data_IF_507981699626
#
_entry.id   IF_507981699626
#
_cell.length_a   1.000
_cell.length_b   1.000
_cell.length_c   1.000
_cell.angle_alpha   90.00
_cell.angle_beta   90.00
_cell.angle_gamma   90.00
#
_symmetry.space_group_name_H-M   'P 1'
#
loop_
_entity.id
_entity.type
_entity.pdbx_description
1 polymer ?
#
# COMPACT_ATOMS: atom_id res chain seq x y z
N UNK A 1 93.12 13.78 38.36
CA UNK A 1 92.89 13.97 39.50
C UNK A 1 92.33 15.37 38.42
N UNK A 2 91.46 16.13 37.71
CA UNK A 2 89.86 15.97 38.07
C UNK A 2 89.35 16.36 37.25
N UNK A 3 87.98 15.94 36.24
CA UNK A 3 86.79 16.53 35.37
C UNK A 3 86.82 17.75 35.31
N UNK A 4 86.87 18.16 34.09
CA UNK A 4 85.27 18.65 33.66
C UNK A 4 84.56 18.38 32.08
N UNK A 5 83.72 18.06 32.48
CA UNK A 5 82.47 18.01 31.71
C UNK A 5 82.78 18.96 30.32
N UNK A 6 82.41 18.80 29.01
CA UNK A 6 82.00 19.45 27.91
C UNK A 6 80.65 19.03 27.76
N UNK A 7 79.41 18.86 27.49
CA UNK A 7 77.88 18.56 26.99
C UNK A 7 78.43 19.58 25.85
N UNK A 8 78.56 18.74 24.00
CA UNK A 8 78.04 19.42 22.97
C UNK A 8 76.30 19.68 22.71
N UNK A 9 75.85 21.23 22.74
CA UNK A 9 74.45 21.48 22.78
C UNK A 9 73.50 20.70 21.90
N UNK A 10 72.41 20.38 22.17
CA UNK A 10 71.26 20.22 21.27
C UNK A 10 71.17 20.56 20.40
N UNK A 11 70.66 19.80 19.11
CA UNK A 11 70.72 20.40 17.46
C UNK A 11 69.36 20.63 17.75
N UNK A 12 68.93 22.55 17.07
CA UNK A 12 67.54 22.61 16.99
C UNK A 12 66.62 21.76 16.02
N UNK A 13 65.11 21.41 16.61
CA UNK A 13 64.45 20.53 16.08
C UNK A 13 64.06 21.89 14.59
N UNK A 14 63.75 20.55 13.49
CA UNK A 14 63.62 21.62 12.10
C UNK A 14 62.46 22.06 11.90
N UNK A 15 62.45 23.49 11.84
CA UNK A 15 61.48 24.14 11.55
C UNK A 15 60.86 23.59 10.34
N UNK A 16 59.26 23.24 10.36
CA UNK A 16 58.09 23.41 8.97
C UNK A 16 58.50 24.31 7.87
N UNK A 17 59.35 24.05 6.77
CA UNK A 17 58.97 25.43 5.91
C UNK A 17 57.89 25.55 5.64
N UNK A 18 57.63 26.82 5.58
CA UNK A 18 55.93 27.55 5.32
C UNK A 18 55.80 27.36 3.68
N UNK A 19 54.96 26.80 3.66
CA UNK A 19 54.52 26.35 1.67
C UNK A 19 53.76 27.68 1.66
N UNK A 20 54.51 27.97 -0.11
CA UNK A 20 53.82 29.07 -0.74
C UNK A 20 52.03 28.86 -0.55
N UNK A 21 51.72 29.99 -0.83
CA UNK A 21 50.32 30.03 -0.77
C UNK A 21 49.49 30.01 -1.79
N UNK A 22 50.25 29.70 -2.99
CA UNK A 22 49.97 29.25 -4.46
C UNK A 22 50.13 27.50 -4.56
N UNK A 23 51.00 27.03 -3.58
CA UNK A 23 51.21 25.62 -3.24
C UNK A 23 49.78 24.92 -2.58
N UNK A 24 49.71 25.58 -1.54
CA UNK A 24 48.49 25.45 -0.83
C UNK A 24 47.08 25.43 -1.37
N UNK A 25 46.87 26.62 -2.40
CA UNK A 25 46.03 26.43 -3.28
C UNK A 25 45.67 25.62 -3.92
N UNK A 26 46.64 25.34 -5.18
CA UNK A 26 46.61 23.78 -5.97
C UNK A 26 46.41 22.55 -5.03
N UNK A 27 47.01 22.57 -4.34
CA UNK A 27 46.82 21.18 -3.08
C UNK A 27 45.57 20.87 -2.73
N UNK A 28 45.00 22.17 -2.01
CA UNK A 28 43.14 22.12 -1.88
C UNK A 28 42.43 22.04 -3.48
N UNK A 29 42.69 22.70 -4.05
CA UNK A 29 42.00 22.13 -5.57
C UNK A 29 42.32 20.93 -5.92
N UNK A 30 43.22 20.20 -5.94
CA UNK A 30 43.41 18.75 -6.07
C UNK A 30 43.26 17.78 -5.23
N UNK A 31 42.87 18.17 -4.08
CA UNK A 31 42.04 17.50 -2.94
C UNK A 31 40.95 17.25 -3.16
N UNK A 32 39.73 18.46 -3.54
CA UNK A 32 38.75 19.02 -3.59
C UNK A 32 38.43 18.13 -5.49
N UNK A 33 39.02 18.41 -6.03
CA UNK A 33 38.83 17.39 -7.08
C UNK A 33 38.88 16.23 -7.19
N UNK A 34 39.96 15.02 -6.16
CA UNK A 34 39.70 13.74 -6.25
C UNK A 34 38.29 13.46 -5.32
N UNK A 35 38.39 14.26 -4.39
CA UNK A 35 36.93 13.89 -3.51
C UNK A 35 35.62 13.87 -3.88
N UNK A 36 35.30 15.23 -5.23
CA UNK A 36 34.56 15.51 -6.66
C UNK A 36 34.34 14.29 -7.06
N UNK A 37 35.27 13.80 -7.66
CA UNK A 37 35.25 12.43 -8.82
C UNK A 37 35.20 10.91 -7.92
N UNK A 38 36.21 11.22 -6.73
CA UNK A 38 35.37 9.95 -6.04
C UNK A 38 34.13 9.47 -5.45
N UNK A 39 33.73 10.70 -5.27
CA UNK A 39 32.38 11.11 -4.33
C UNK A 39 31.26 10.74 -6.07
N UNK A 40 32.10 11.31 -6.68
CA UNK A 40 30.85 11.22 -8.07
C UNK A 40 30.71 9.85 -8.52
N UNK A 41 31.91 9.14 -8.67
CA UNK A 41 31.81 7.87 -9.13
C UNK A 41 31.44 6.61 -8.38
N UNK A 42 31.97 6.83 -6.89
CA UNK A 42 31.00 6.11 -5.73
C UNK A 42 29.65 6.56 -5.64
N UNK A 43 29.04 7.57 -5.33
CA UNK A 43 27.53 7.98 -5.62
C UNK A 43 26.55 7.36 -6.90
N UNK A 44 27.28 7.36 -7.72
CA UNK A 44 26.56 7.07 -9.22
C UNK A 44 26.85 5.32 -9.40
N UNK A 45 27.98 4.61 -8.63
CA UNK A 45 28.07 3.20 -8.25
C UNK A 45 26.97 2.81 -7.23
N UNK A 46 26.26 3.60 -6.11
CA UNK A 46 25.71 3.60 -5.21
C UNK A 46 24.14 3.60 -5.79
N UNK A 47 23.68 4.70 -6.90
CA UNK A 47 22.48 5.28 -7.39
C UNK A 47 21.35 3.90 -7.22
N UNK A 48 22.36 2.83 -7.82
CA UNK A 48 21.36 1.29 -7.97
C UNK A 48 20.95 0.52 -6.68
N UNK A 49 21.07 1.10 -5.41
CA UNK A 49 20.66 0.83 -4.62
C UNK A 49 19.75 1.77 -4.17
N UNK A 50 19.60 2.42 -4.56
CA UNK A 50 18.17 3.63 -4.14
C UNK A 50 16.86 2.76 -4.39
N UNK A 51 16.35 1.95 -5.63
CA UNK A 51 15.20 1.00 -5.04
C UNK A 51 15.39 0.18 -4.02
N UNK A 52 16.30 0.01 -3.64
CA UNK A 52 16.43 -0.93 -2.47
C UNK A 52 16.07 -0.20 -0.90
N UNK A 53 16.48 1.13 -0.98
CA UNK A 53 16.49 1.74 -0.09
C UNK A 53 14.76 2.42 -0.09
N UNK A 54 13.97 2.72 -1.21
CA UNK A 54 12.86 3.16 -1.32
C UNK A 54 12.06 1.90 -1.32
N UNK A 55 12.24 0.70 -1.57
CA UNK A 55 11.56 -0.76 -1.67
C UNK A 55 10.61 -0.72 -0.43
N UNK A 56 10.15 -0.12 0.49
CA UNK A 56 9.12 -0.92 2.02
C UNK A 56 8.00 -0.15 1.19
N UNK A 57 7.46 -0.48 -0.13
CA UNK A 57 6.00 0.25 -0.35
C UNK A 57 5.57 -1.05 0.07
N UNK A 58 4.38 -0.73 1.14
CA UNK A 58 3.12 -1.79 1.76
C UNK A 58 1.90 -1.78 0.52
N UNK A 59 2.26 -3.06 -0.17
CA UNK A 59 1.25 -3.09 -1.32
C UNK A 59 0.09 -4.30 -1.06
N UNK A 60 -0.91 -3.76 -1.26
CA UNK A 60 -2.06 -4.57 -0.64
C UNK A 60 -1.55 -5.81 -1.95
N UNK A 61 -2.32 -7.02 -1.65
CA UNK A 61 -2.12 -8.46 -2.34
C UNK A 61 -3.07 -8.89 -2.93
N UNK A 62 -3.59 -9.64 -4.02
CA UNK A 62 -4.47 -9.91 -4.40
C UNK A 62 -5.03 -10.82 -3.34
N UNK A 63 -6.35 -11.48 -3.27
CA UNK A 63 -7.77 -12.44 -2.58
C UNK A 63 -6.48 -13.81 -2.43
N UNK A 64 -6.13 -14.40 -1.60
CA UNK A 64 -5.31 -15.56 -1.15
C UNK A 64 -4.11 -15.50 -1.49
N UNK A 65 -3.41 -14.03 -1.14
CA UNK A 65 -1.86 -14.28 -1.13
C UNK A 65 -1.13 -14.74 0.49
N UNK A 66 -0.50 -15.73 0.03
CA UNK A 66 0.90 -16.07 0.58
C UNK A 66 1.31 -14.57 1.78
N UNK A 67 1.55 -14.74 2.82
CA UNK A 67 2.51 -14.02 3.28
C UNK A 67 3.86 -13.28 2.60
N UNK A 68 4.34 -12.19 2.36
CA UNK A 68 4.80 -11.30 1.39
C UNK A 68 6.20 -11.78 1.35
N UNK A 69 6.94 -12.67 2.31
CA UNK A 69 8.17 -13.35 1.96
C UNK A 69 7.77 -14.04 0.90
N UNK A 70 7.12 -15.23 1.76
CA UNK A 70 6.95 -16.17 1.04
C UNK A 70 5.92 -16.48 -0.67
N UNK A 71 4.98 -14.82 -0.80
CA UNK A 71 4.50 -14.45 -1.90
C UNK A 71 5.70 -13.99 -2.43
N UNK A 72 6.46 -13.45 -2.08
CA UNK A 72 7.36 -12.93 -3.65
C UNK A 72 8.63 -14.15 -3.80
N UNK A 73 8.96 -14.74 -3.26
CA UNK A 73 9.60 -16.07 -3.39
C UNK A 73 9.01 -17.09 -4.25
N UNK A 74 7.44 -17.52 -4.61
CA UNK A 74 7.03 -18.32 -4.91
C UNK A 74 6.13 -17.29 -6.39
N UNK A 75 5.97 -16.32 -6.27
CA UNK A 75 5.21 -15.69 -7.26
C UNK A 75 6.10 -15.40 -8.53
N UNK A 76 6.10 -16.17 -9.47
CA UNK A 76 6.69 -16.33 -11.17
C UNK A 76 6.69 -15.15 -12.09
N UNK A 77 5.54 -14.45 -11.33
CA UNK A 77 5.54 -12.83 -11.93
C UNK A 77 4.55 -13.24 -13.54
N UNK A 78 4.17 -14.41 -13.98
CA UNK A 78 3.73 -14.84 -15.12
C UNK A 78 2.24 -13.93 -15.41
N UNK A 79 1.47 -13.01 -14.60
CA UNK A 79 0.66 -12.16 -15.31
C UNK A 79 -0.73 -13.12 -15.40
N UNK A 80 -1.01 -13.93 -15.12
CA UNK A 80 -2.13 -14.98 -15.51
C UNK A 80 -3.65 -14.18 -13.97
N UNK A 81 -3.08 -13.63 -12.95
CA UNK A 81 -3.81 -13.46 -12.35
C UNK A 81 -4.67 -12.33 -13.22
N UNK A 82 -3.82 -11.08 -13.26
CA UNK A 82 -3.92 -9.74 -14.68
C UNK A 82 -5.11 -10.29 -14.96
N UNK A 83 -4.89 -11.26 -15.93
CA UNK A 83 -5.80 -11.71 -17.04
C UNK A 83 -7.08 -11.88 -16.71
N UNK A 84 -7.00 -12.38 -16.11
CA UNK A 84 -8.40 -13.39 -15.17
C UNK A 84 -9.19 -12.41 -14.91
N UNK A 85 -8.61 -10.74 -14.26
CA UNK A 85 -9.61 -10.16 -13.58
C UNK A 85 -10.65 -9.24 -14.06
N UNK A 86 -11.97 -9.43 -14.17
CA UNK A 86 -12.85 -8.43 -14.86
C UNK A 86 -12.85 -7.04 -14.82
N UNK A 87 -12.79 -6.81 -13.41
CA UNK A 87 -12.56 -5.18 -13.48
C UNK A 87 -11.19 -4.89 -12.95
N UNK A 88 -10.11 -5.62 -13.74
CA UNK A 88 -8.49 -5.10 -13.83
C UNK A 88 -7.65 -4.60 -12.44
N UNK A 89 -8.65 -5.02 -11.37
CA UNK A 89 -7.94 -4.37 -10.21
C UNK A 89 -6.30 -5.09 -9.69
N UNK A 90 -6.08 -5.66 -10.33
CA UNK A 90 -4.82 -6.61 -10.51
C UNK A 90 -3.66 -5.57 -11.36
N UNK A 91 -2.36 -5.12 -10.68
CA UNK A 91 -1.66 -4.63 -11.70
C UNK A 91 -0.27 -4.99 -10.84
N UNK A 92 0.57 -5.24 -12.06
CA UNK A 92 1.89 -5.55 -12.05
C UNK A 92 2.69 -4.54 -11.91
N UNK A 93 3.81 -4.28 -10.67
CA UNK A 93 4.73 -3.47 -10.21
C UNK A 93 6.01 -3.74 -11.71
N UNK A 94 6.08 -2.14 -11.78
CA UNK A 94 6.64 -1.94 -12.53
C UNK A 94 8.52 -1.17 -12.28
N UNK A 95 9.26 -1.38 -13.18
CA UNK A 95 10.74 -1.22 -12.97
C UNK A 95 11.00 0.03 -11.87
N UNK A 96 9.90 1.11 -12.30
CA UNK A 96 10.52 2.01 -10.93
C UNK A 96 9.65 2.16 -9.61
N UNK A 97 8.74 0.95 -9.81
CA UNK A 97 8.51 0.83 -8.39
C UNK A 97 9.16 0.50 -7.34
N UNK A 98 10.45 -0.04 -7.43
CA UNK A 98 11.04 -0.60 -6.48
C UNK A 98 11.13 -2.52 -6.36
N UNK A 99 11.72 -2.55 -5.27
CA UNK A 99 11.49 -3.96 -4.91
C UNK A 99 10.25 -4.56 -5.17
N UNK A 100 10.09 -5.59 -6.22
CA UNK A 100 9.04 -6.51 -6.36
C UNK A 100 8.81 -6.47 -7.70
N UNK A 101 9.34 -6.19 -8.50
CA UNK A 101 9.16 -5.33 -10.00
C UNK A 101 8.61 -6.87 -10.84
N UNK A 102 7.37 -6.64 -11.43
CA UNK A 102 5.93 -7.61 -12.13
C UNK A 102 5.52 -8.80 -11.25
N UNK A 103 5.88 -8.00 -9.45
CA UNK A 103 5.02 -9.08 -8.69
C UNK A 103 3.26 -7.84 -8.68
N UNK A 104 2.48 -9.09 -8.47
CA UNK A 104 0.95 -8.60 -8.75
C UNK A 104 0.71 -7.76 -7.40
N UNK A 105 -0.19 -6.25 -7.39
CA UNK A 105 -0.41 -5.43 -6.41
C UNK A 105 -1.91 -4.99 -7.10
N UNK A 106 -2.77 -4.33 -5.73
CA UNK A 106 -3.62 -3.89 -6.29
C UNK A 106 -3.75 -2.23 -5.52
N UNK A 107 -4.21 -1.26 -6.47
CA UNK A 107 -3.80 0.02 -6.14
C UNK A 107 -5.46 -0.24 -5.79
N UNK A 108 -6.14 0.22 -3.94
CA UNK A 108 -6.93 0.47 -4.04
C UNK A 108 -8.03 1.64 -4.06
N UNK A 109 -7.22 2.87 -4.16
CA UNK A 109 -7.79 3.98 -4.80
C UNK A 109 -7.96 4.32 -6.29
N UNK A 110 -7.19 3.46 -6.80
CA UNK A 110 -7.76 3.42 -9.04
C UNK A 110 -8.73 2.77 -9.09
N UNK A 111 -8.36 1.44 -8.61
CA UNK A 111 -9.43 0.39 -8.67
C UNK A 111 -9.14 -0.70 -7.68
N UNK A 112 -10.75 -1.11 -7.16
CA UNK A 112 -10.46 -2.22 -6.14
C UNK A 112 -10.79 -3.63 -6.44
N UNK A 113 -10.70 -4.25 -5.84
CA UNK A 113 -10.99 -5.59 -5.89
C UNK A 113 -12.78 -5.58 -5.51
N UNK A 114 -14.05 -5.80 -6.40
CA UNK A 114 -14.99 -5.71 -5.61
C UNK A 114 -15.82 -7.53 -5.59
N UNK A 115 -15.14 -8.45 -5.99
CA UNK A 115 -15.20 -9.62 -6.39
C UNK A 115 -16.12 -9.95 -7.30
N UNK A 116 -16.59 -9.36 -8.24
CA UNK A 116 -17.39 -9.54 -9.55
C UNK A 116 -16.49 -10.94 -10.32
N UNK A 117 -15.61 -11.63 -9.92
CA UNK A 117 -15.62 -12.74 -10.86
C UNK A 117 -16.08 -14.23 -9.73
N UNK A 118 -16.58 -13.39 -8.96
CA UNK A 118 -17.33 -14.61 -7.51
C UNK A 118 -16.78 -15.76 -6.88
N UNK A 119 -15.57 -16.05 -7.34
CA UNK A 119 -14.79 -17.25 -7.15
C UNK A 119 -13.24 -16.75 -6.61
N UNK A 120 -12.83 -15.38 -6.90
CA UNK A 120 -11.84 -15.31 -6.76
C UNK A 120 -10.54 -15.51 -7.55
N UNK A 121 -10.88 -15.77 -9.21
CA UNK A 121 -10.60 -16.16 -10.16
C UNK A 121 -9.02 -16.04 -10.18
N UNK A 122 -8.47 -15.11 -9.73
CA UNK A 122 -7.26 -14.85 -9.68
C UNK A 122 -6.31 -16.22 -8.73
N UNK A 123 -7.18 -16.31 -7.86
CA UNK A 123 -6.67 -17.65 -7.03
C UNK A 123 -5.97 -18.90 -7.72
N UNK A 124 -7.24 -19.20 -8.82
CA UNK A 124 -7.57 -20.29 -9.64
C UNK A 124 -6.19 -20.44 -10.93
N UNK A 125 -6.17 -19.44 -11.22
CA UNK A 125 -5.18 -18.72 -12.17
C UNK A 125 -3.97 -18.90 -12.10
N UNK A 126 -3.51 -19.38 -10.58
CA UNK A 126 -2.13 -18.83 -9.75
C UNK A 126 -1.36 -20.47 -9.74
N UNK A 127 -0.77 -20.30 -10.92
CA UNK A 127 0.03 -21.84 -10.84
C UNK A 127 1.27 -22.14 -9.84
N UNK A 128 1.57 -21.60 -9.24
CA UNK A 128 2.80 -21.59 -7.96
C UNK A 128 2.15 -21.75 -6.73
N UNK A 129 0.75 -21.56 -6.66
CA UNK A 129 -0.10 -21.35 -5.19
C UNK A 129 0.80 -19.94 -4.78
N UNK A 130 0.97 -18.83 -5.05
CA UNK A 130 1.34 -17.68 -4.18
C UNK A 130 0.01 -17.03 -4.10
N UNK A 131 -0.98 -17.26 -4.67
CA UNK A 131 -2.22 -17.07 -4.37
C UNK A 131 -3.07 -18.39 -4.06
N UNK A 132 -3.64 -18.36 -2.97
CA UNK A 132 -4.50 -19.94 -2.33
C UNK A 132 -5.72 -20.11 -1.81
N UNK A 133 -6.12 -20.68 -1.91
CA UNK A 133 -7.26 -20.99 -0.83
C UNK A 133 -7.25 -21.43 0.50
N UNK A 134 -6.32 -22.49 0.65
CA UNK A 134 -5.99 -22.83 1.73
C UNK A 134 -4.13 -23.11 1.89
N UNK A 135 -3.68 -22.28 2.62
CA UNK A 135 -2.56 -22.26 2.92
C UNK A 135 -1.95 -23.81 3.11
N UNK A 136 -0.87 -24.41 2.59
CA UNK A 136 -0.75 -25.19 3.18
C UNK A 136 -0.10 -25.48 4.71
N UNK A 137 -0.32 -26.07 5.66
CA UNK A 137 0.10 -26.29 7.23
C UNK A 137 1.78 -25.97 7.41
N UNK A 138 2.75 -25.76 6.56
CA UNK A 138 4.28 -25.13 6.85
C UNK A 138 4.48 -23.88 6.60
N UNK A 139 3.32 -23.21 5.73
CA UNK A 139 2.90 -21.77 5.71
C UNK A 139 2.04 -21.33 6.97
N UNK A 140 2.95 -20.54 7.91
CA UNK A 140 1.51 -20.21 9.34
C UNK A 140 1.00 -19.00 8.71
N UNK A 141 -0.37 -18.62 9.08
CA UNK A 141 -1.29 -17.34 8.69
C UNK A 141 -0.99 -16.63 10.10
N UNK A 142 -0.99 -14.86 9.67
CA UNK A 142 -0.49 -13.87 10.36
C UNK A 142 -1.19 -14.69 11.42
N UNK A 143 -0.84 -14.28 12.92
CA UNK A 143 -1.71 -13.50 13.91
C UNK A 143 -2.87 -12.92 13.51
N UNK A 144 -4.31 -12.97 13.58
CA UNK A 144 -5.08 -12.33 13.44
C UNK A 144 -5.40 -11.81 11.50
N UNK A 145 -4.60 -12.07 10.88
CA UNK A 145 -5.05 -12.10 9.46
C UNK A 145 -6.31 -13.40 9.12
N UNK A 146 -6.57 -14.32 9.71
CA UNK A 146 -7.72 -15.23 9.18
C UNK A 146 -8.88 -14.74 9.88
N UNK A 147 -10.00 -14.91 8.61
CA UNK A 147 -11.34 -14.37 8.92
C UNK A 147 -12.08 -15.26 10.09
N UNK A 148 -12.92 -15.05 11.02
CA UNK A 148 -13.69 -15.55 11.86
C UNK A 148 -14.53 -16.36 11.13
N UNK A 149 -15.07 -16.14 9.90
CA UNK A 149 -16.24 -16.57 9.20
C UNK A 149 -15.96 -16.37 8.14
N UNK A 150 -16.07 -17.31 6.51
CA UNK A 150 -16.28 -16.75 4.83
C UNK A 150 -16.93 -15.73 4.95
N UNK A 151 -16.76 -15.02 4.47
CA UNK A 151 -17.38 -13.86 4.08
C UNK A 151 -18.41 -13.82 3.06
N UNK A 152 -19.39 -13.07 3.10
CA UNK A 152 -20.80 -13.27 2.47
C UNK A 152 -20.61 -11.99 1.71
N UNK A 153 -20.94 -12.46 0.29
CA UNK A 153 -20.97 -11.50 -0.53
C UNK A 153 -22.44 -10.66 -0.88
N UNK A 154 -23.05 -9.55 -0.61
CA UNK A 154 -23.78 -8.75 -0.47
C UNK A 154 -24.40 -9.47 -2.29
N UNK A 155 -24.14 -8.93 -3.00
CA UNK A 155 -24.92 -9.73 -4.45
C UNK A 155 -25.07 -11.06 -4.53
N UNK A 156 -24.44 -12.12 -3.59
CA UNK A 156 -24.98 -13.69 -4.06
C UNK A 156 -26.08 -13.87 -2.51
N UNK A 157 -26.41 -12.60 -1.70
CA UNK A 157 -26.85 -13.49 -0.57
C UNK A 157 -28.40 -13.97 -0.75
N UNK A 158 -29.14 -14.07 -2.12
CA UNK A 158 -30.49 -15.39 -2.43
C UNK A 158 -29.76 -16.06 -3.42
N UNK A 159 -28.64 -16.49 -3.37
CA UNK A 159 -27.72 -17.65 -4.02
C UNK A 159 -27.48 -18.81 -2.87
N UNK A 160 -27.71 -19.95 -3.02
CA UNK A 160 -27.80 -21.17 -2.18
C UNK A 160 -26.28 -20.82 -1.63
N UNK A 161 -25.27 -20.66 -2.35
CA UNK A 161 -23.66 -20.12 -1.55
C UNK A 161 -23.45 -18.89 -1.58
N UNK A 162 -24.00 -17.85 -0.61
CA UNK A 162 -23.29 -16.74 -0.65
C UNK A 162 -22.00 -15.71 -0.20
N UNK A 163 -21.65 -16.99 0.03
CA UNK A 163 -20.08 -17.04 0.82
C UNK A 163 -18.89 -17.10 0.04
N UNK A 164 -17.66 -16.18 -0.31
CA UNK A 164 -16.73 -16.19 -0.67
C UNK A 164 -15.68 -16.97 0.21
N UNK A 165 -15.01 -18.55 -0.68
CA UNK A 165 -14.09 -19.14 -0.10
C UNK A 165 -12.84 -18.62 -0.01
N UNK A 166 -12.68 -17.62 0.78
CA UNK A 166 -11.75 -16.58 1.36
C UNK A 166 -11.46 -17.09 3.03
N UNK A 167 -10.41 -17.10 3.31
CA UNK A 167 -9.81 -17.92 4.62
C UNK A 167 -8.85 -16.78 4.97
N UNK A 168 -8.59 -15.41 4.67
CA UNK A 168 -7.24 -14.84 5.13
C UNK A 168 -7.84 -13.33 4.19
N UNK A 169 -7.95 -12.05 5.34
CA UNK A 169 -7.99 -10.61 4.75
C UNK A 169 -6.42 -10.30 3.52
N UNK A 170 -6.85 -9.57 3.16
CA UNK A 170 -5.82 -8.70 2.18
C UNK A 170 -5.41 -7.57 2.76
N UNK A 171 -5.93 -6.65 3.91
CA UNK A 171 -5.85 -5.65 4.69
C UNK A 171 -6.87 -5.63 4.96
N UNK A 172 -6.77 -4.45 6.13
CA UNK A 172 -7.88 -3.80 6.74
C UNK A 172 -7.93 -2.32 6.38
N UNK A 173 -9.94 -2.14 6.44
CA UNK A 173 -10.21 -0.51 6.14
C UNK A 173 -10.57 0.23 7.51
N UNK A 174 -9.83 1.54 7.18
CA UNK A 174 -9.39 1.88 8.64
C UNK A 174 -9.43 3.65 8.02
N UNK A 175 -10.52 4.42 9.61
CA UNK A 175 -10.71 5.69 8.60
C UNK A 175 -9.34 6.44 9.27
N UNK A 176 -8.57 6.62 8.57
CA UNK A 176 -7.43 7.99 8.73
C UNK A 176 -7.97 8.92 8.80
N UNK A 177 -8.50 9.63 7.80
CA UNK A 177 -8.65 11.05 7.90
C UNK A 177 -10.19 11.43 8.49
N UNK A 178 -10.32 11.21 9.82
CA UNK A 178 -11.16 11.04 10.49
C UNK A 178 -12.02 12.80 9.74
N UNK A 179 -11.56 13.76 10.60
CA UNK A 179 -11.33 15.35 9.87
C UNK A 179 -11.92 15.43 8.14
N UNK A 180 -11.46 14.91 7.57
CA UNK A 180 -12.31 14.66 6.17
C UNK A 180 -13.12 13.91 5.56
N UNK A 181 -13.65 13.16 6.66
CA UNK A 181 -14.65 12.52 6.21
C UNK A 181 -15.98 13.56 6.50
N UNK A 182 -16.98 12.73 5.58
CA UNK A 182 -18.02 14.12 5.28
C UNK A 182 -19.15 13.27 6.44
N UNK A 183 -19.52 11.98 6.24
CA UNK A 183 -20.22 11.46 7.57
C UNK A 183 -19.68 11.84 8.49
N UNK A 184 -18.63 12.29 9.48
CA UNK A 184 -17.90 12.63 10.52
C UNK A 184 -18.15 13.71 10.33
N UNK A 185 -18.24 14.85 9.73
CA UNK A 185 -18.57 16.41 9.25
C UNK A 185 -20.35 16.73 9.67
N UNK A 186 -21.18 15.05 9.37
CA UNK A 186 -22.62 15.49 9.09
C UNK A 186 -22.47 15.93 7.93
N UNK A 187 -21.64 16.04 6.70
CA UNK A 187 -22.42 16.12 5.31
C UNK A 187 -22.80 15.47 4.46
N UNK A 188 -23.81 15.52 3.77
CA UNK A 188 -24.08 15.05 2.50
C UNK A 188 -23.46 15.04 1.14
N UNK A 189 -23.49 13.89 0.33
CA UNK A 189 -22.84 13.93 -1.00
C UNK A 189 -23.95 13.76 -1.93
N UNK A 190 -23.25 14.89 -2.84
CA UNK A 190 -24.21 14.90 -4.33
C UNK A 190 -23.16 15.39 -5.44
N UNK A 191 -23.32 14.21 -6.37
CA UNK A 191 -22.39 13.96 -7.50
C UNK A 191 -22.00 12.83 -7.69
N UNK A 192 -20.90 12.14 -8.45
CA UNK A 192 -19.78 11.20 -8.62
C UNK A 192 -19.14 11.12 -7.67
N UNK A 193 -19.07 9.74 -7.40
CA UNK A 193 -17.58 9.46 -6.39
C UNK A 193 -16.23 9.69 -6.46
N UNK A 194 -15.94 9.95 -7.77
CA UNK A 194 -14.75 10.22 -8.41
C UNK A 194 -15.38 11.27 -9.54
N UNK A 195 -13.76 12.03 -10.10
CA UNK A 195 -13.83 12.96 -11.28
C UNK A 195 -14.40 12.23 -12.44
N UNK A 196 -14.42 12.80 -13.79
CA UNK A 196 -14.79 12.55 -15.00
C UNK A 196 -13.66 11.20 -15.43
N UNK A 197 -12.31 11.82 -15.39
CA UNK A 197 -11.12 11.37 -15.87
C UNK A 197 -10.84 10.09 -15.06
N UNK A 198 -11.73 9.29 -13.67
CA UNK A 198 -11.31 8.34 -13.48
C UNK A 198 -11.71 6.85 -13.90
N UNK A 199 -10.78 5.61 -14.45
CA UNK A 199 -10.68 4.83 -15.04
C UNK A 199 -11.54 3.78 -14.37
N UNK A 200 -11.92 3.83 -12.77
CA UNK A 200 -12.07 2.43 -12.04
C UNK A 200 -13.05 1.85 -12.43
N UNK A 201 -13.93 1.16 -12.56
CA UNK A 201 -14.97 0.37 -12.88
C UNK A 201 -15.58 -0.38 -11.58
N UNK A 202 -17.06 -0.35 -11.12
CA UNK A 202 -17.44 -1.60 -10.53
C UNK A 202 -18.54 -2.10 -10.87
N UNK A 203 -19.01 -3.32 -10.45
CA UNK A 203 -19.87 -3.91 -10.74
C UNK A 203 -20.91 -3.90 -9.08
N UNK A 204 -21.79 -2.44 -9.53
CA UNK A 204 -22.89 -2.07 -8.44
C UNK A 204 -24.03 -3.49 -7.85
N UNK A 205 -23.69 -3.24 -7.27
CA UNK A 205 -24.70 -5.12 -6.07
C UNK A 205 -26.42 -4.53 -6.91
N UNK A 206 -27.02 -3.99 -7.81
CA UNK A 206 -27.96 -3.41 -8.15
C UNK A 206 -27.78 -3.14 -9.56
N UNK A 207 -26.56 -3.17 -10.10
CA UNK A 207 -26.80 -3.29 -11.75
C UNK A 207 -25.94 -5.06 -12.09
N UNK A 208 -26.58 -5.40 -13.08
CA UNK A 208 -26.42 -6.29 -13.66
C UNK A 208 -24.55 -6.39 -13.39
N UNK A 209 -24.92 -7.72 -12.70
CA UNK A 209 -22.81 -8.18 -11.91
C UNK A 209 -22.60 -8.93 -13.28
N UNK A 210 -22.46 -9.02 -14.51
CA UNK A 210 -21.80 -9.20 -15.16
C UNK A 210 -21.85 -8.11 -15.89
N UNK A 211 -22.11 -6.61 -15.97
CA UNK A 211 -21.43 -5.64 -16.54
C UNK A 211 -21.05 -4.76 -15.51
N UNK A 212 -19.79 -4.13 -15.57
CA UNK A 212 -19.62 -3.26 -14.63
C UNK A 212 -19.46 -1.97 -15.47
N UNK A 213 -19.71 -1.17 -14.62
CA UNK A 213 -20.08 0.34 -15.20
C UNK A 213 -18.64 1.64 -14.56
N UNK A 214 -18.40 2.28 -15.20
CA UNK A 214 -17.74 3.26 -14.23
C UNK A 214 -17.82 4.04 -13.27
N UNK A 215 -16.89 3.87 -12.53
CA UNK A 215 -17.64 5.10 -10.92
C UNK A 215 -17.85 6.52 -11.81
N UNK A 216 -17.45 7.00 -12.38
CA UNK A 216 -17.62 8.37 -13.21
C UNK A 216 -18.96 8.29 -13.93
N UNK A 217 -19.80 7.32 -13.88
CA UNK A 217 -20.87 7.02 -14.52
C UNK A 217 -22.18 6.79 -13.56
N UNK A 218 -21.70 6.84 -11.98
CA UNK A 218 -22.67 7.03 -11.58
C UNK A 218 -22.73 7.46 -9.73
N UNK A 219 -23.68 8.29 -10.01
CA UNK A 219 -24.11 9.90 -9.74
C UNK A 219 -25.34 9.10 -8.53
N UNK A 220 -24.58 10.15 -6.76
CA UNK A 220 -25.00 10.06 -6.05
C UNK A 220 -25.80 11.39 -5.60
N UNK A 221 -26.97 11.07 -4.62
CA UNK A 221 -27.55 11.83 -3.57
C UNK A 221 -28.05 11.62 -2.43
N UNK A 222 -27.15 11.66 -1.48
CA UNK A 222 -27.01 11.41 0.00
C UNK A 222 -27.33 12.36 0.87
N UNK A 223 -28.39 12.55 1.56
CA UNK A 223 -28.64 13.32 2.71
C UNK A 223 -27.26 13.39 3.94
N UNK A 224 -26.64 12.28 3.91
CA UNK A 224 -25.91 12.09 4.99
C UNK A 224 -24.71 10.86 3.81
N UNK A 225 -23.66 11.37 3.88
CA UNK A 225 -22.41 10.19 3.26
C UNK A 225 -22.79 8.87 3.82
N UNK A 226 -22.87 7.96 3.19
CA UNK A 226 -22.63 6.40 3.78
C UNK A 226 -22.07 5.68 2.86
N UNK A 227 -21.84 6.09 1.63
CA UNK A 227 -20.50 5.61 0.29
C UNK A 227 -20.03 4.26 0.65
N UNK A 228 -18.97 4.14 2.02
CA UNK A 228 -17.96 3.21 2.78
C UNK A 228 -18.90 2.10 2.97
N UNK A 229 -19.91 2.25 3.15
CA UNK A 229 -21.00 1.17 3.74
C UNK A 229 -21.27 0.89 2.78
N UNK A 230 -21.83 1.28 1.86
CA UNK A 230 -23.09 1.37 0.99
C UNK A 230 -22.68 0.57 0.02
N UNK A 231 -21.50 0.75 -0.59
CA UNK A 231 -21.09 0.22 -1.26
C UNK A 231 -20.02 -1.41 -1.10
N UNK A 232 -19.61 -1.45 0.15
CA UNK A 232 -19.05 -2.13 0.76
C UNK A 232 -19.75 -3.50 0.18
N UNK A 233 -18.70 -4.44 -0.98
CA UNK A 233 -19.59 -5.95 -1.09
C UNK A 233 -19.51 -6.43 -0.05
N UNK A 234 -18.75 -6.71 1.38
CA UNK A 234 -19.02 -7.72 2.18
C UNK A 234 -20.11 -7.15 3.36
N UNK A 235 -21.00 -8.48 3.75
CA UNK A 235 -21.83 -7.91 4.85
C UNK A 235 -21.05 -7.94 5.79
N UNK A 236 -21.98 -6.93 6.83
CA UNK A 236 -21.58 -6.47 8.07
C UNK A 236 -19.51 -6.27 8.12
N UNK A 237 -19.24 -6.08 6.82
CA UNK A 237 -17.88 -5.17 7.20
C UNK A 237 -17.94 -3.80 7.50
N UNK A 238 -18.66 -3.32 7.29
CA UNK A 238 -18.77 -1.77 7.62
C UNK A 238 -20.00 -1.25 8.31
N UNK A 239 -20.54 -0.49 9.16
CA UNK A 239 -21.23 0.12 9.59
C UNK A 239 -21.78 1.23 9.57
N UNK A 240 -22.29 2.30 9.63
CA UNK A 240 -22.57 3.80 10.08
C UNK A 240 -23.32 3.72 11.03
N UNK A 241 -22.92 4.29 13.02
CA UNK A 241 -23.09 4.51 13.91
C UNK A 241 -23.10 5.94 14.02
N UNK A 242 -24.25 6.12 14.65
CA UNK A 242 -25.04 7.94 14.94
C UNK A 242 -24.71 8.67 15.80
N UNK A 243 -24.19 9.89 15.80
CA UNK A 243 -23.84 10.48 16.96
C UNK A 243 -24.29 11.86 16.96
N UNK A 244 -24.79 12.37 17.99
CA UNK A 244 -24.95 13.86 17.78
C UNK A 244 -23.43 14.54 18.08
N UNK A 245 -23.44 15.94 17.20
CA UNK A 245 -22.18 16.07 17.88
C UNK A 245 -22.67 17.14 18.48
N UNK A 246 -21.03 17.97 18.59
CA UNK A 246 -21.18 19.46 20.10
C UNK A 246 -22.00 20.40 19.22
N UNK A 247 -22.34 20.49 18.29
CA UNK A 247 -23.33 21.88 17.39
C UNK A 247 -24.56 20.95 17.31
N UNK A 248 -24.75 20.15 17.80
CA UNK A 248 -26.42 19.51 17.82
C UNK A 248 -26.59 18.86 16.72
N UNK A 249 -25.58 18.78 15.36
CA UNK A 249 -25.84 17.87 14.38
C UNK A 249 -25.54 16.70 14.66
N UNK A 250 -26.39 16.00 13.39
CA UNK A 250 -26.11 14.50 13.31
C UNK A 250 -24.94 14.35 12.58
N UNK A 251 -24.03 13.38 13.08
CA UNK A 251 -23.13 13.16 12.46
C UNK A 251 -23.08 11.26 12.24
N UNK A 252 -22.43 10.63 11.43
CA UNK A 252 -22.08 9.28 11.40
C UNK A 252 -20.43 8.82 11.38
N UNK A 253 -20.45 7.69 12.11
CA UNK A 253 -18.96 7.09 11.84
C UNK A 253 -18.76 5.95 11.58
N UNK A 254 -17.62 5.85 10.35
CA UNK A 254 -17.97 4.11 9.87
C UNK A 254 -17.53 3.60 10.62
N UNK A 255 -17.57 2.47 11.35
CA UNK A 255 -17.04 1.02 11.89
C UNK A 255 -16.87 0.15 11.17
N UNK A 256 -15.85 -0.19 11.33
CA UNK A 256 -14.97 -1.53 10.10
C UNK A 256 -15.30 -2.54 11.37
N UNK A 257 -15.36 -3.41 10.96
CA UNK A 257 -15.93 -5.10 11.68
C UNK A 257 -15.26 -6.26 11.23
N UNK A 258 -14.57 -6.85 12.13
CA UNK A 258 -13.95 -8.11 11.60
C UNK A 258 -14.01 -9.05 10.35
N UNK A 259 -15.35 -8.39 9.88
CA UNK A 259 -15.38 -9.32 8.48
C UNK A 259 -14.94 -8.44 7.39
N UNK A 260 -14.28 -7.25 7.62
CA UNK A 260 -13.54 -6.74 6.70
C UNK A 260 -12.52 -8.16 6.23
N UNK A 261 -12.05 -8.03 4.48
CA UNK A 261 -11.66 -8.19 4.25
C UNK A 261 -10.70 -7.17 3.58
N UNK A 262 -10.71 -6.15 3.35
CA UNK A 262 -9.62 -5.75 2.85
C UNK A 262 -9.58 -4.91 1.53
N UNK A 263 -10.74 -5.54 1.09
CA UNK A 263 -10.98 -5.41 -0.62
C UNK A 263 -10.82 -3.90 -1.53
N UNK A 264 -10.99 -2.94 -0.54
CA UNK A 264 -10.60 -1.53 -1.05
C UNK A 264 -11.64 -0.84 -1.64
N UNK A 265 -12.70 -1.85 -1.96
CA UNK A 265 -13.88 -0.16 -2.62
C UNK A 265 -14.85 0.74 -1.80
N UNK A 266 -14.42 0.65 -0.05
CA UNK A 266 -14.88 1.71 0.44
C UNK A 266 -13.73 2.73 0.05
N UNK A 267 -12.54 2.41 -0.38
CA UNK A 267 -11.07 3.86 -0.54
C UNK A 267 -12.07 4.15 -2.08
N UNK A 268 -11.89 3.64 -2.72
CA UNK A 268 -12.02 3.77 -4.43
C UNK A 268 -13.35 4.60 -4.72
N UNK A 269 -14.00 4.08 -3.68
CA UNK A 269 -15.50 5.74 -3.78
C UNK A 269 -15.71 6.52 -2.56
N UNK A 270 -14.17 6.50 -1.73
CA UNK A 270 -14.47 7.52 -1.19
C UNK A 270 -14.51 8.99 -1.87
N UNK A 271 -15.01 9.77 -1.55
CA UNK A 271 -15.12 11.65 -2.50
C UNK A 271 -14.34 12.42 -1.85
N UNK A 272 -13.15 12.23 -0.79
CA UNK A 272 -12.83 12.67 -0.45
C UNK A 272 -11.25 12.89 -1.19
N UNK A 273 -10.53 13.60 -1.28
CA UNK A 273 -9.24 13.77 -1.81
C UNK A 273 -8.30 14.66 -0.86
N UNK A 274 -7.72 13.73 0.26
CA UNK A 274 -6.93 12.31 -0.50
C UNK A 274 -8.24 11.49 0.49
N UNK A 275 -8.53 9.85 0.12
CA UNK A 275 -9.61 9.33 0.53
C UNK A 275 -9.15 9.00 2.58
N UNK A 276 -10.87 9.48 2.83
CA UNK A 276 -11.00 9.61 4.18
C UNK A 276 -10.61 8.25 5.34
N UNK A 277 -11.04 7.14 4.13
CA UNK A 277 -10.75 5.46 4.32
C UNK A 277 -9.80 5.09 3.64
N UNK A 278 -9.11 4.24 4.44
CA UNK A 278 -7.99 3.63 3.36
C UNK A 278 -8.16 2.20 3.52
N UNK A 279 -7.53 1.31 2.77
CA UNK A 279 -6.57 -0.02 3.44
C UNK A 279 -5.23 -0.02 3.84
N UNK A 280 -5.01 -0.48 4.71
CA UNK A 280 -3.81 -0.64 5.02
C UNK A 280 -3.55 -2.21 5.02
N UNK A 281 -2.62 -2.35 4.01
CA UNK A 281 -2.36 -3.83 3.60
C UNK A 281 -1.46 -4.56 4.37
N UNK A 282 -2.38 -5.61 4.16
CA UNK A 282 -1.80 -6.65 5.33
C UNK A 282 -2.00 -6.45 6.66
N UNK A 283 -2.73 -5.50 7.15
CA UNK A 283 -2.95 -5.59 8.63
C UNK A 283 -3.25 -6.48 9.13
N UNK A 284 -3.78 -6.49 10.10
CA UNK A 284 -4.44 -8.09 10.73
C UNK A 284 -5.68 -7.38 11.90
N UNK A 285 -6.28 -8.17 11.88
CA UNK A 285 -7.48 -7.94 13.08
C UNK A 285 -7.46 -7.83 14.12
N UNK A 286 -7.22 -6.70 14.97
CA UNK A 286 -7.05 -6.26 16.39
C UNK A 286 -8.37 -6.51 17.17
N UNK A 287 -8.69 -7.69 18.44
CA UNK A 287 -9.88 -7.71 18.99
C UNK A 287 -9.78 -6.65 20.14
#
# INVERSE_FOLDING_TARGET
MSEKENTPAAAPAKGEVPVSRERARQGRRKVLRTILLTGGVLGSGLSGYLPLVYARTNRLRPPGALDEKDFLSSCIKCGQCVQVCPVNAIKLADLIDGFGVGVPYIDAREQACDFSCDAVQCILACPTGSLTYHKPDFLPVREGAALSQKPTLIAKMNDPEPTLNMTERMGVARLTRPESCLAMKGEGFKGQARGPDFKGTMRYIKVDRWKPIPVADHPYDLPLCDLCMRECPIAGAISLEKFTGPDGKTRARPIVHENCVGCGVCEMICPTEPASITIIPREVWKS
#
